data_IF_377781213712
#
_entry.id   IF_377781213712
#
_cell.length_a   1.000
_cell.length_b   1.000
_cell.length_c   1.000
_cell.angle_alpha   90.00
_cell.angle_beta   90.00
_cell.angle_gamma   90.00
#
_symmetry.space_group_name_H-M   'P 1'
#
loop_
_entity.id
_entity.type
_entity.pdbx_description
1 polymer ?
#
# COMPACT_ATOMS: atom_id res chain seq x y z
N UNK A 1 -9.76 -14.40 22.56
CA UNK A 1 -8.87 -14.00 21.05
C UNK A 1 -7.51 -12.71 21.66
N UNK A 2 -6.84 -12.78 21.13
CA UNK A 2 -5.67 -11.59 21.60
C UNK A 2 -6.17 -10.55 20.68
N UNK A 3 -5.78 -9.06 20.75
CA UNK A 3 -6.13 -8.19 20.26
C UNK A 3 -5.33 -7.99 18.98
N UNK A 4 -5.77 -7.55 17.99
CA UNK A 4 -5.32 -7.64 16.47
C UNK A 4 -5.29 -6.25 15.87
N UNK A 5 -3.96 -5.86 14.64
CA UNK A 5 -4.00 -5.67 13.64
C UNK A 5 -4.14 -6.10 12.49
N UNK A 6 -5.24 -5.31 11.48
CA UNK A 6 -5.61 -5.68 10.00
C UNK A 6 -4.78 -4.60 9.45
N UNK A 7 -3.89 -5.16 8.24
CA UNK A 7 -2.74 -4.80 7.76
C UNK A 7 -3.47 -4.92 5.79
N UNK A 8 -4.06 -3.82 5.29
CA UNK A 8 -4.60 -4.20 3.81
C UNK A 8 -3.80 -3.31 2.75
N UNK A 9 -3.58 -3.72 1.44
CA UNK A 9 -2.67 -2.74 0.47
C UNK A 9 -3.81 -2.81 -1.19
N UNK A 10 -4.28 -1.34 -0.92
CA UNK A 10 -4.88 -1.12 -2.19
C UNK A 10 -4.46 -0.23 -3.00
N UNK A 11 -4.97 -1.08 -4.32
CA UNK A 11 -4.16 0.10 -5.43
C UNK A 11 -2.92 -1.08 -6.15
N UNK A 12 -2.15 -0.53 -7.40
CA UNK A 12 -0.88 -1.16 -7.97
C UNK A 12 0.24 -0.89 -6.59
N UNK A 13 1.08 -2.14 -7.15
CA UNK A 13 2.19 -1.72 -6.06
C UNK A 13 3.38 -1.17 -6.31
N UNK A 14 4.52 -0.89 -5.03
CA UNK A 14 5.40 0.68 -5.18
C UNK A 14 6.31 -0.17 -4.79
N UNK A 15 7.58 0.25 -5.09
CA UNK A 15 8.61 -0.38 -3.82
C UNK A 15 8.71 0.20 -2.68
N UNK A 16 8.96 -1.02 -1.84
CA UNK A 16 9.17 -0.54 -0.39
C UNK A 16 7.79 -1.08 -0.11
N UNK A 17 6.48 -1.40 -0.40
CA UNK A 17 5.37 -1.99 0.16
C UNK A 17 6.04 -3.20 1.21
N UNK A 18 6.67 -4.10 0.95
CA UNK A 18 6.92 -5.18 1.75
C UNK A 18 7.60 -4.52 3.27
N UNK A 19 8.28 -3.80 3.01
CA UNK A 19 9.59 -2.72 4.23
C UNK A 19 8.28 -2.26 4.87
N UNK A 20 7.30 -1.59 4.42
CA UNK A 20 6.34 -0.86 5.81
C UNK A 20 5.48 -2.28 5.98
N UNK A 21 5.41 -3.23 5.38
CA UNK A 21 4.58 -4.75 6.30
C UNK A 21 5.11 -5.13 7.03
N UNK A 22 6.55 -5.18 6.89
CA UNK A 22 7.33 -5.77 7.37
C UNK A 22 7.83 -4.87 8.75
N UNK A 23 7.60 -3.66 8.79
CA UNK A 23 8.23 -2.86 9.80
C UNK A 23 6.92 -2.77 11.12
N UNK A 24 5.79 -2.54 9.89
CA UNK A 24 4.18 -2.09 10.82
C UNK A 24 4.33 -3.95 11.69
N UNK A 25 4.85 -4.88 11.41
CA UNK A 25 4.51 -6.45 11.77
C UNK A 25 5.27 -6.49 12.36
N UNK A 26 6.14 -6.16 13.07
CA UNK A 26 7.49 -6.61 13.53
C UNK A 26 7.29 -5.16 15.07
N UNK A 27 6.78 -4.13 14.62
CA UNK A 27 6.18 -3.41 16.05
C UNK A 27 4.95 -3.74 16.40
N UNK A 28 3.85 -4.07 15.54
CA UNK A 28 2.81 -4.67 16.31
C UNK A 28 2.87 -6.04 17.18
N UNK A 29 3.53 -6.90 16.58
CA UNK A 29 4.30 -8.40 17.40
C UNK A 29 4.74 -7.85 18.73
N UNK A 30 6.04 -7.12 18.40
CA UNK A 30 6.59 -6.50 19.66
C UNK A 30 5.44 -6.49 20.81
N UNK A 31 4.38 -5.83 20.46
CA UNK A 31 3.58 -5.33 21.61
C UNK A 31 2.23 -5.84 21.98
N UNK A 32 2.70 -7.01 21.81
CA UNK A 32 1.59 -8.73 22.00
C UNK A 32 0.27 -8.36 20.82
N UNK A 33 0.16 -8.08 20.10
CA UNK A 33 -0.59 -8.10 18.96
C UNK A 33 -0.72 -9.05 17.85
N UNK A 34 -1.43 -9.76 17.74
CA UNK A 34 -1.87 -10.36 16.63
C UNK A 34 -1.81 -9.54 15.11
N UNK A 35 -0.97 -9.73 14.00
CA UNK A 35 -0.87 -9.08 12.89
C UNK A 35 -1.00 -10.17 11.66
N UNK A 36 -2.88 -9.30 11.01
CA UNK A 36 -3.21 -9.83 9.80
C UNK A 36 -2.89 -9.30 8.80
N UNK A 37 -2.53 -9.51 7.76
CA UNK A 37 -2.76 -9.76 6.69
C UNK A 37 -3.61 -9.73 5.44
N UNK A 38 -4.34 -8.39 4.89
CA UNK A 38 -5.60 -9.45 4.41
C UNK A 38 -5.33 -9.19 2.89
N UNK A 39 -5.28 -10.26 2.03
CA UNK A 39 -5.22 -10.38 0.68
C UNK A 39 -6.79 -9.68 -0.10
N UNK A 40 -6.20 -8.92 -1.07
CA UNK A 40 -7.21 -8.79 -1.91
C UNK A 40 -8.08 -7.12 -1.35
N UNK A 41 -7.04 -5.97 -0.48
CA UNK A 41 -7.34 -5.19 0.30
C UNK A 41 -9.22 -5.02 0.62
N UNK A 42 -9.83 -3.98 0.27
CA UNK A 42 -11.43 -4.01 1.07
C UNK A 42 -11.89 -4.72 0.46
N UNK A 43 -11.82 -5.60 -0.65
CA UNK A 43 -12.73 -6.61 -1.41
C UNK A 43 -12.36 -8.09 -0.32
N UNK A 44 -11.12 -8.55 0.62
CA UNK A 44 -10.41 -9.10 1.41
C UNK A 44 -11.27 -9.02 2.53
N UNK A 45 -10.93 -7.88 3.03
CA UNK A 45 -11.68 -7.36 4.52
C UNK A 45 -13.29 -7.52 4.67
N UNK A 46 -13.93 -6.88 3.69
CA UNK A 46 -15.78 -6.93 3.57
C UNK A 46 -15.86 -8.33 3.03
N UNK A 47 -14.96 -9.51 2.53
CA UNK A 47 -15.30 -10.65 2.33
C UNK A 47 -16.19 -11.61 3.19
N UNK A 48 -16.99 -12.43 2.87
CA UNK A 48 -17.35 -13.77 3.88
C UNK A 48 -16.47 -14.74 4.40
N UNK A 49 -15.37 -14.81 3.45
CA UNK A 49 -14.65 -15.92 3.67
C UNK A 49 -13.20 -15.04 3.55
N UNK A 50 -12.65 -14.23 4.04
CA UNK A 50 -11.24 -13.50 4.16
C UNK A 50 -10.10 -14.31 4.02
N UNK A 51 -9.11 -14.10 2.59
CA UNK A 51 -7.80 -14.74 2.96
C UNK A 51 -7.22 -13.45 3.58
N UNK A 52 -6.60 -14.64 5.02
CA UNK A 52 -5.89 -13.96 5.76
C UNK A 52 -4.11 -14.59 5.89
N UNK A 53 -2.97 -13.65 5.63
CA UNK A 53 -1.79 -14.45 6.19
C UNK A 53 -1.48 -13.77 8.00
N UNK A 54 -0.88 -14.65 8.46
CA UNK A 54 -0.82 -14.16 9.99
C UNK A 54 0.96 -14.13 9.72
N UNK A 55 1.08 -12.82 10.13
CA UNK A 55 2.80 -12.54 10.10
C UNK A 55 3.14 -12.81 11.59
N UNK A 56 4.55 -13.69 12.44
CA UNK A 56 5.31 -13.96 13.42
C UNK A 56 6.31 -13.08 12.72
N UNK A 57 7.48 -12.80 13.51
CA UNK A 57 8.23 -11.86 13.68
C UNK A 57 9.47 -12.65 12.28
N UNK A 58 9.68 -13.77 11.73
CA UNK A 58 10.53 -14.32 11.25
C UNK A 58 9.76 -14.06 9.61
N UNK A 59 8.50 -14.56 9.45
CA UNK A 59 7.91 -14.49 8.04
C UNK A 59 7.72 -12.85 7.89
N UNK A 60 7.63 -11.61 8.82
CA UNK A 60 7.90 -10.07 8.74
C UNK A 60 9.42 -10.01 8.36
N UNK A 61 10.12 -10.40 9.10
CA UNK A 61 12.04 -10.38 9.01
C UNK A 61 12.34 -10.53 7.38
N UNK A 62 11.78 -12.13 6.71
CA UNK A 62 11.72 -12.35 5.30
C UNK A 62 11.29 -11.77 4.05
N UNK A 63 10.42 -10.90 4.59
CA UNK A 63 9.76 -9.89 2.81
C UNK A 63 10.25 -8.78 3.13
N UNK A 64 11.39 -7.99 4.32
CA UNK A 64 11.73 -6.69 4.67
C UNK A 64 12.67 -6.06 3.19
N UNK A 65 13.36 -6.81 2.57
CA UNK A 65 14.38 -6.50 1.66
C UNK A 65 13.94 -7.06 -0.19
N UNK A 66 12.66 -7.57 0.31
CA UNK A 66 11.52 -8.31 -1.19
C UNK A 66 10.82 -7.02 -2.12
N UNK A 67 11.04 -7.10 -3.32
CA UNK A 67 10.44 -6.64 -4.21
C UNK A 67 8.81 -6.91 -4.18
N UNK A 68 7.64 -5.95 -5.06
CA UNK A 68 6.19 -6.75 -5.26
C UNK A 68 5.39 -6.48 -3.73
N UNK A 69 4.89 -7.34 -3.86
CA UNK A 69 3.96 -7.17 -2.15
C UNK A 69 3.45 -8.24 -2.20
N UNK A 70 3.82 -8.67 -0.53
CA UNK A 70 3.80 -10.25 -0.26
C UNK A 70 1.67 -10.33 0.05
N UNK A 71 1.11 -8.90 0.12
CA UNK A 71 -0.08 -8.65 0.06
C UNK A 71 -0.79 -8.85 -1.22
N UNK A 72 -1.52 -9.76 -1.88
CA UNK A 72 -2.54 -9.30 -3.30
C UNK A 72 -3.16 -8.47 -3.43
N UNK A 73 -2.93 -7.65 -4.02
CA UNK A 73 -3.38 -6.35 -3.75
C UNK A 73 -4.94 -6.24 -4.93
N UNK A 74 -5.91 -4.86 -4.80
CA UNK A 74 -6.99 -5.07 -5.63
C UNK A 74 -6.93 -3.28 -5.83
N UNK A 75 -8.22 -3.33 -6.79
CA UNK A 75 -8.20 -1.68 -7.16
C UNK A 75 -10.00 -1.78 -6.62
N UNK A 76 -10.69 -2.64 -6.05
CA UNK A 76 -11.65 -2.80 -5.57
C UNK A 76 -12.34 -1.38 -4.58
N UNK A 77 -13.22 -0.64 -4.78
CA UNK A 77 -13.74 0.69 -3.90
C UNK A 77 -14.75 0.40 -3.80
N UNK A 78 -15.19 -0.31 -2.41
CA UNK A 78 -16.40 -0.18 -1.84
C UNK A 78 -17.17 0.73 -1.77
N UNK A 79 -18.49 0.99 -1.99
CA UNK A 79 -19.86 1.70 -1.43
C UNK A 79 -20.07 1.46 -0.08
N UNK A 80 -20.33 2.54 0.58
CA UNK A 80 -20.91 2.62 2.20
C UNK A 80 -21.88 1.52 2.25
N UNK A 81 -22.62 0.62 1.33
CA UNK A 81 -23.64 -0.59 1.32
C UNK A 81 -22.64 -1.48 1.47
N UNK A 82 -21.42 -1.48 1.04
CA UNK A 82 -20.97 -2.69 1.14
C UNK A 82 -20.44 -3.27 2.19
N UNK A 83 -20.10 -1.82 3.02
CA UNK A 83 -19.87 -1.90 4.48
C UNK A 83 -20.33 -3.17 5.52
N UNK A 84 -19.50 -3.98 6.37
CA UNK A 84 -19.45 -4.69 7.07
C UNK A 84 -18.41 -4.77 8.17
N UNK A 85 -18.71 -5.05 9.40
CA UNK A 85 -18.18 -5.35 10.56
C UNK A 85 -17.70 -6.54 11.31
N UNK A 86 -18.17 -7.68 10.32
CA UNK A 86 -17.86 -9.18 10.97
C UNK A 86 -16.49 -9.18 11.26
N UNK A 87 -15.55 -9.22 9.91
CA UNK A 87 -14.28 -8.81 10.03
C UNK A 87 -13.52 -8.54 11.45
N UNK A 88 -13.96 -7.21 11.75
CA UNK A 88 -13.42 -6.82 12.88
C UNK A 88 -13.77 -7.16 14.20
N UNK A 89 -14.95 -7.77 14.45
CA UNK A 89 -15.32 -8.25 15.36
C UNK A 89 -15.06 -9.91 15.34
N UNK A 90 -14.94 -10.63 14.48
CA UNK A 90 -14.56 -12.40 14.72
C UNK A 90 -13.33 -12.09 14.64
N UNK A 91 -12.07 -10.86 14.30
CA UNK A 91 -10.97 -10.71 14.50
C UNK A 91 -10.36 -10.07 15.71
N UNK A 92 -11.10 -9.44 16.40
CA UNK A 92 -10.77 -8.47 17.61
C UNK A 92 -9.75 -7.85 16.92
N UNK A 93 -10.52 -7.07 16.18
CA UNK A 93 -9.34 -6.29 15.11
C UNK A 93 -9.60 -4.79 16.03
N UNK A 94 -8.11 -4.20 16.44
CA UNK A 94 -8.17 -2.78 17.38
C UNK A 94 -7.43 -1.21 16.11
N UNK A 95 -6.86 -2.03 15.41
CA UNK A 95 -6.52 -1.11 14.26
C UNK A 95 -6.63 -1.78 13.05
N UNK A 96 -6.93 -0.86 12.46
CA UNK A 96 -6.75 -0.76 10.50
C UNK A 96 -5.65 -0.18 10.31
N UNK A 97 -5.06 -0.68 9.20
CA UNK A 97 -3.86 -0.40 8.70
C UNK A 97 -4.09 -0.05 7.55
N UNK A 98 -4.03 0.77 6.28
CA UNK A 98 -4.35 1.15 5.33
C UNK A 98 -3.34 1.71 3.97
N UNK A 99 -2.33 0.45 3.21
CA UNK A 99 -1.51 0.90 2.36
C UNK A 99 -1.97 1.28 0.88
N UNK A 100 -2.24 2.48 0.61
CA UNK A 100 -2.60 2.72 -0.55
C UNK A 100 -2.27 4.22 -1.24
N UNK A 101 -3.51 4.70 -2.43
CA UNK A 101 -3.47 6.01 -2.81
C UNK A 101 -4.53 6.95 -2.30
N UNK A 102 -4.66 7.33 -2.28
CA UNK A 102 -5.73 8.58 -2.06
C UNK A 102 -7.49 8.30 -1.88
N UNK A 103 -7.82 7.32 -2.62
CA UNK A 103 -9.01 6.50 -2.44
C UNK A 103 -9.31 6.01 -1.28
N UNK A 104 -7.90 4.47 -1.26
CA UNK A 104 -7.57 4.11 -0.32
C UNK A 104 -7.74 4.98 1.14
N UNK A 105 -7.18 5.93 0.99
CA UNK A 105 -7.60 6.57 2.34
C UNK A 105 -9.08 7.30 2.73
N UNK A 106 -9.00 8.01 1.73
CA UNK A 106 -10.74 8.49 1.88
C UNK A 106 -11.78 6.90 2.09
N UNK A 107 -11.49 6.04 1.67
CA UNK A 107 -12.46 4.47 1.60
C UNK A 107 -12.46 4.13 3.27
N UNK A 108 -10.79 4.62 3.98
CA UNK A 108 -10.69 3.90 5.27
C UNK A 108 -11.29 5.01 6.24
N UNK A 109 -11.35 6.70 5.71
CA UNK A 109 -12.25 7.15 6.99
C UNK A 109 -13.42 6.93 6.67
N UNK A 110 -14.09 6.49 5.40
CA UNK A 110 -15.61 6.08 5.40
C UNK A 110 -15.80 4.90 6.09
N UNK A 111 -15.20 4.10 6.12
CA UNK A 111 -15.02 2.33 7.39
C UNK A 111 -14.72 2.67 8.53
N UNK A 112 -13.95 3.82 8.54
CA UNK A 112 -14.01 3.92 10.00
C UNK A 112 -15.05 4.76 10.79
N UNK A 113 -15.77 5.46 10.07
CA UNK A 113 -16.82 6.22 10.56
C UNK A 113 -17.91 5.25 11.03
N UNK A 114 -18.08 4.27 9.66
CA UNK A 114 -19.30 3.11 9.72
C UNK A 114 -18.93 2.20 10.90
N UNK A 115 -17.59 1.82 11.25
CA UNK A 115 -17.24 1.25 12.57
C UNK A 115 -17.79 1.52 13.70
N UNK A 116 -17.62 3.27 13.84
CA UNK A 116 -17.83 3.89 15.02
C UNK A 116 -19.24 4.13 15.07
N UNK A 117 -19.66 4.06 14.39
CA UNK A 117 -21.70 3.98 14.18
C UNK A 117 -22.02 2.32 14.68
N UNK A 118 -21.22 1.66 14.64
CA UNK A 118 -21.83 0.52 14.95
C UNK A 118 -20.77 0.01 17.03
N UNK A 119 -20.80 0.98 17.32
CA UNK A 119 -19.94 0.85 18.77
C UNK A 119 -18.88 0.15 18.68
N UNK A 120 -18.03 0.17 17.19
CA UNK A 120 -16.63 -0.90 17.01
C UNK A 120 -15.31 0.38 17.42
N UNK A 121 -14.76 0.75 18.49
CA UNK A 121 -13.53 1.02 18.69
C UNK A 121 -12.48 0.41 17.98
N UNK A 122 -12.35 0.79 16.20
CA UNK A 122 -11.36 0.24 15.89
C UNK A 122 -10.19 1.67 15.02
N UNK A 123 -9.38 1.84 15.47
CA UNK A 123 -7.75 2.86 15.08
C UNK A 123 -7.81 2.74 13.78
N UNK A 124 -7.53 3.59 13.31
CA UNK A 124 -6.62 3.75 11.55
C UNK A 124 -5.79 4.48 11.38
N UNK A 125 -4.92 4.16 10.87
CA UNK A 125 -3.67 4.48 10.07
C UNK A 125 -3.52 4.34 8.60
N UNK A 126 -3.33 5.09 7.59
CA UNK A 126 -3.09 5.53 6.69
C UNK A 126 -1.27 5.49 6.09
N UNK A 127 -0.92 4.62 5.70
CA UNK A 127 0.20 4.68 4.80
C UNK A 127 0.39 5.15 3.09
N UNK A 128 0.51 6.34 3.00
CA UNK A 128 0.18 6.63 1.55
C UNK A 128 1.40 6.66 0.57
N UNK A 129 0.65 5.42 -0.86
CA UNK A 129 1.31 4.59 -1.29
C UNK A 129 1.02 5.50 -2.71
N UNK A 130 1.94 5.90 -3.53
CA UNK A 130 1.63 6.18 -4.97
C UNK A 130 3.45 6.66 -5.70
N UNK A 131 3.86 5.74 -6.46
CA UNK A 131 4.92 6.03 -7.01
C UNK A 131 4.93 7.61 -7.99
N UNK A 132 3.74 8.04 -7.80
CA UNK A 132 3.92 9.24 -9.06
C UNK A 132 3.80 10.67 -8.30
N UNK A 133 3.88 10.80 -7.35
CA UNK A 133 4.14 11.59 -5.85
C UNK A 133 3.63 12.55 -5.83
N UNK A 134 1.98 12.50 -6.22
CA UNK A 134 1.27 13.45 -6.46
C UNK A 134 0.52 13.23 -4.98
N UNK A 135 0.60 12.59 -3.86
CA UNK A 135 0.04 13.13 -2.39
C UNK A 135 1.04 14.29 -1.52
N UNK A 136 -0.19 14.90 -1.22
CA UNK A 136 0.34 16.34 -0.41
C UNK A 136 0.92 15.67 0.91
N UNK A 137 2.13 15.53 1.16
CA UNK A 137 2.54 15.09 2.45
C UNK A 137 3.47 16.26 3.26
N UNK A 138 3.64 16.17 4.70
CA UNK A 138 4.21 17.25 5.14
C UNK A 138 5.52 17.47 4.90
N UNK A 139 6.20 18.38 4.92
CA UNK A 139 7.34 18.62 4.70
C UNK A 139 8.03 18.58 3.53
N UNK A 140 7.03 18.62 2.20
CA UNK A 140 7.65 18.09 0.78
C UNK A 140 8.15 16.36 0.92
N UNK A 141 7.85 15.77 1.80
CA UNK A 141 8.18 14.37 1.92
C UNK A 141 7.81 13.36 0.46
N UNK A 142 8.76 12.66 -0.15
CA UNK A 142 8.18 12.27 -1.42
C UNK A 142 7.72 10.84 -0.62
N UNK A 143 6.51 10.45 -1.34
CA UNK A 143 5.66 9.24 -1.20
C UNK A 143 6.68 7.67 -1.08
N UNK A 144 6.57 6.76 -0.30
CA UNK A 144 7.87 5.89 -0.46
C UNK A 144 7.21 5.14 -2.45
N UNK A 145 8.78 4.61 -2.41
CA UNK A 145 8.77 4.12 -3.90
C UNK A 145 8.66 4.84 -5.26
N UNK A 146 8.74 6.32 -4.70
CA UNK A 146 8.99 7.45 -5.84
C UNK A 146 10.09 7.39 -6.33
N UNK A 147 11.53 7.33 -5.12
CA UNK A 147 13.07 7.51 -5.80
C UNK A 147 13.18 6.03 -6.60
N UNK A 148 12.66 5.22 -5.76
CA UNK A 148 12.97 3.83 -6.83
C UNK A 148 12.52 3.62 -7.96
N UNK A 149 11.62 4.65 -7.86
CA UNK A 149 10.80 4.07 -9.40
C UNK A 149 11.62 5.36 -10.60
N UNK A 150 12.05 6.25 -9.43
CA UNK A 150 12.63 7.67 -10.47
C UNK A 150 14.30 7.08 -10.77
N UNK A 151 15.21 6.76 -10.17
CA UNK A 151 15.77 6.18 -10.17
C UNK A 151 16.10 4.96 -10.99
N UNK A 152 15.34 4.00 -11.44
CA UNK A 152 15.01 2.77 -12.65
C UNK A 152 15.08 3.02 -13.58
N UNK A 153 13.95 4.93 -13.73
CA UNK A 153 13.76 5.40 -14.79
C UNK A 153 14.66 6.13 -15.35
N UNK A 154 15.48 6.79 -14.30
CA UNK A 154 17.23 7.03 -14.96
C UNK A 154 17.81 6.45 -15.60
N UNK A 155 18.06 5.19 -15.09
CA UNK A 155 19.09 4.46 -15.80
C UNK A 155 18.35 3.68 -17.15
N UNK A 156 16.72 3.41 -17.29
CA UNK A 156 16.65 3.07 -18.45
C UNK A 156 16.96 4.39 -19.57
N UNK A 157 16.37 5.24 -18.83
CA UNK A 157 16.40 6.32 -20.26
C UNK A 157 17.82 6.73 -20.73
N UNK A 158 18.51 6.58 -19.87
CA UNK A 158 20.28 7.02 -20.08
C UNK A 158 20.67 6.00 -20.89
N UNK A 159 20.12 4.60 -20.29
CA UNK A 159 20.27 3.55 -21.69
C UNK A 159 20.01 3.81 -22.79
N UNK A 160 18.72 3.48 -22.99
CA UNK A 160 17.95 4.31 -24.78
C UNK A 160 18.58 5.74 -25.13
N UNK A 161 18.58 6.59 -24.22
CA UNK A 161 19.79 7.90 -24.83
C UNK A 161 20.84 7.30 -25.51
N UNK A 162 21.47 6.54 -25.08
CA UNK A 162 23.12 6.44 -25.15
C UNK A 162 22.59 5.29 -26.70
N UNK A 163 21.28 4.65 -26.61
CA UNK A 163 21.57 3.65 -27.90
C UNK A 163 20.97 4.75 -29.54
N UNK A 164 19.96 5.63 -28.57
CA UNK A 164 19.49 6.55 -29.22
C UNK A 164 20.56 7.59 -30.23
N UNK A 165 21.35 7.97 -29.65
CA UNK A 165 22.39 8.87 -30.16
C UNK A 165 23.99 8.19 -31.24
N UNK A 166 23.57 6.60 -30.68
CA UNK A 166 24.63 6.25 -31.51
C UNK A 166 24.26 5.65 -32.61
N UNK A 167 22.73 5.38 -32.93
CA UNK A 167 22.15 4.65 -34.16
C UNK A 167 21.39 6.03 -34.77
N UNK A 168 21.31 7.28 -34.52
CA UNK A 168 20.65 8.28 -35.23
C UNK A 168 19.52 8.14 -35.09
N UNK A 169 18.89 7.36 -34.39
CA UNK A 169 17.54 6.76 -33.73
C UNK A 169 16.67 7.12 -33.13
N UNK A 170 15.36 7.62 -33.16
CA UNK A 170 14.31 8.00 -31.90
C UNK A 170 13.72 7.34 -31.39
N UNK A 171 13.68 7.38 -29.79
CA UNK A 171 12.89 6.49 -28.91
C UNK A 171 12.31 6.67 -28.40
N UNK A 172 10.70 7.04 -28.01
CA UNK A 172 9.94 7.11 -27.18
C UNK A 172 9.62 6.51 -25.87
N UNK A 173 9.89 6.77 -24.91
CA UNK A 173 9.91 5.91 -23.06
C UNK A 173 8.81 6.90 -22.68
N UNK A 174 7.99 5.74 -22.23
CA UNK A 174 6.53 6.34 -21.52
C UNK A 174 6.86 6.23 -19.88
N UNK A 175 6.98 6.95 -19.60
CA UNK A 175 6.81 6.78 -17.74
C UNK A 175 5.40 6.57 -16.94
N UNK A 176 5.38 6.17 -15.63
CA UNK A 176 3.95 6.77 -14.70
C UNK A 176 3.91 7.54 -14.87
N UNK A 177 2.81 8.02 -14.27
CA UNK A 177 2.70 9.36 -13.36
C UNK A 177 1.34 9.95 -14.38
N UNK A 178 0.00 8.83 -13.63
CA UNK A 178 -1.20 8.78 -14.20
C UNK A 178 -2.19 10.57 -14.16
N UNK A 179 -1.56 11.19 -13.44
CA UNK A 179 -2.74 12.39 -13.12
C UNK A 179 -1.50 13.70 -13.10
N UNK A 180 -0.36 13.20 -12.53
CA UNK A 180 1.27 14.13 -12.16
C UNK A 180 2.08 13.60 -13.28
N UNK A 181 3.29 14.57 -13.61
CA UNK A 181 4.27 13.98 -14.53
C UNK A 181 5.52 14.15 -13.76
N UNK A 182 5.69 13.90 -12.26
CA UNK A 182 7.19 14.25 -11.35
C UNK A 182 7.72 12.82 -11.57
N UNK A 183 7.64 11.92 -12.38
CA UNK A 183 8.13 11.24 -12.85
C UNK A 183 9.04 11.14 -13.63
N UNK A 184 8.49 11.84 -15.15
CA UNK A 184 8.67 11.94 -16.39
C UNK A 184 9.57 12.89 -16.21
N UNK A 185 9.11 14.11 -15.04
CA UNK A 185 10.37 15.49 -14.93
C UNK A 185 11.55 14.90 -14.05
N UNK A 186 11.32 13.63 -13.70
CA UNK A 186 12.50 13.40 -12.82
C UNK A 186 13.23 12.48 -13.52
N UNK A 187 13.26 11.79 -14.57
CA UNK A 187 13.32 11.16 -15.08
C UNK A 187 14.49 11.72 -16.45
N UNK A 188 14.00 12.49 -17.28
CA UNK A 188 14.47 13.78 -17.74
C UNK A 188 15.80 14.78 -17.34
#
# INVERSE_FOLDING_TARGET
>A
MNKSIAIICGGGPAPGINTVISTLAKTFLKDDYDVLGVHHGYKGILSDNPSIRIFDYQSADRIFSLGGSVLTMSRFKPKDSDFKADFFVKNNVKLLVTIGGDDTASTAGRLTKYLSNQNLEVAHIHVPKTIDNDLPLPDRNPTFGFHTAKDEGVRIGNTVYEDARTSENWFVVSAMGRSAGHLAFGIA
#
